data_IF_955690095553
#
_entry.id   IF_955690095553
#
_cell.length_a   1.000
_cell.length_b   1.000
_cell.length_c   1.000
_cell.angle_alpha   90.00
_cell.angle_beta   90.00
_cell.angle_gamma   90.00
#
_symmetry.space_group_name_H-M   'P 1'
#
loop_
_entity.id
_entity.type
_entity.pdbx_description
1 polymer ?
#
# COMPACT_ATOMS: atom_id res chain seq x y z
N UNK A 1 37.06 -1.03 -8.85
CA UNK A 1 36.04 -0.31 -7.95
C UNK A 1 34.72 -0.35 -8.60
N UNK A 2 34.16 -1.86 -8.62
CA UNK A 2 32.64 -2.18 -9.10
C UNK A 2 31.47 -1.77 -8.57
N UNK A 3 30.74 -0.47 -8.71
CA UNK A 3 29.72 -0.32 -8.52
C UNK A 3 28.86 -1.32 -8.79
N UNK A 4 28.72 -2.04 -8.04
CA UNK A 4 27.18 -3.02 -8.43
C UNK A 4 25.59 -2.07 -8.25
N UNK A 5 25.24 -1.35 -9.56
CA UNK A 5 24.17 -1.30 -9.76
C UNK A 5 23.34 -2.32 -9.01
N UNK A 6 22.88 -1.90 -7.93
CA UNK A 6 21.43 -2.63 -7.40
C UNK A 6 20.42 -2.21 -8.62
N UNK A 7 19.71 -3.69 -8.84
CA UNK A 7 18.87 -3.53 -9.70
C UNK A 7 17.65 -2.65 -9.43
N UNK A 8 16.72 -1.81 -9.17
CA UNK A 8 16.15 -1.60 -8.81
C UNK A 8 14.99 -2.21 -8.84
N UNK A 9 14.51 -3.33 -7.43
CA UNK A 9 13.22 -3.75 -7.87
C UNK A 9 11.72 -2.59 -7.85
N UNK A 10 11.25 -3.04 -8.73
CA UNK A 10 10.29 -1.99 -8.65
C UNK A 10 8.67 -2.78 -8.91
N UNK A 11 7.92 -2.19 -8.41
CA UNK A 11 6.51 -2.11 -8.45
C UNK A 11 5.45 -1.70 -9.37
N UNK A 12 5.04 -2.54 -10.36
CA UNK A 12 4.10 -1.55 -11.53
C UNK A 12 2.97 -2.04 -11.03
N UNK A 13 2.30 -1.02 -11.59
CA UNK A 13 0.66 -1.30 -12.24
C UNK A 13 -0.14 -0.66 -13.34
N UNK A 14 -0.84 -1.05 -14.12
CA UNK A 14 -1.55 -0.97 -15.12
C UNK A 14 -2.75 -0.74 -14.58
N UNK A 15 -3.39 0.91 -15.04
CA UNK A 15 -4.62 1.38 -14.79
C UNK A 15 -4.66 2.29 -16.75
N UNK A 16 -5.68 1.44 -16.96
CA UNK A 16 -6.39 1.80 -18.39
C UNK A 16 -5.21 1.85 -19.71
N UNK A 17 -4.65 1.09 -19.29
CA UNK A 17 -3.16 0.57 -20.14
C UNK A 17 -1.89 1.61 -19.70
N UNK A 18 -1.77 2.02 -18.72
CA UNK A 18 -0.88 2.89 -18.48
C UNK A 18 0.04 1.95 -16.84
N UNK A 19 1.58 2.42 -16.71
CA UNK A 19 1.99 1.51 -15.64
C UNK A 19 2.43 2.53 -14.74
N UNK A 20 1.86 2.53 -13.19
CA UNK A 20 2.31 3.42 -12.26
C UNK A 20 3.44 2.88 -11.56
N UNK A 21 4.60 2.71 -11.65
CA UNK A 21 5.53 2.35 -10.77
C UNK A 21 5.67 2.87 -9.55
N UNK A 22 6.22 2.06 -8.42
CA UNK A 22 6.95 2.44 -7.25
C UNK A 22 8.14 1.57 -7.02
N UNK A 23 8.80 1.57 -6.49
CA UNK A 23 10.12 0.66 -5.18
C UNK A 23 9.45 0.37 -4.52
N UNK A 24 10.55 -0.38 -3.89
CA UNK A 24 10.14 -0.92 -2.58
C UNK A 24 9.98 -0.27 -1.49
N UNK A 25 10.69 0.79 -1.63
CA UNK A 25 10.22 1.54 -0.12
C UNK A 25 9.16 2.57 -0.47
N UNK A 26 9.33 2.79 -1.52
CA UNK A 26 8.00 3.74 -1.97
C UNK A 26 6.37 2.72 -1.71
N UNK A 27 6.17 1.57 -2.48
CA UNK A 27 5.01 0.58 -1.85
C UNK A 27 5.01 0.48 -0.49
N UNK A 28 5.80 0.11 -0.10
CA UNK A 28 6.10 -0.26 1.14
C UNK A 28 4.73 0.89 2.09
N UNK A 29 5.96 1.69 1.70
CA UNK A 29 5.10 3.49 2.32
C UNK A 29 3.78 3.42 2.04
N UNK A 30 3.67 3.38 0.56
CA UNK A 30 2.10 3.03 0.07
C UNK A 30 1.32 2.90 0.83
N UNK A 31 1.68 1.54 0.68
CA UNK A 31 0.89 0.27 1.73
C UNK A 31 0.65 0.98 3.22
N UNK A 32 1.74 1.17 3.67
CA UNK A 32 1.30 1.88 5.40
C UNK A 32 0.10 2.99 5.34
N UNK A 33 0.59 3.86 4.44
CA UNK A 33 -0.85 5.35 4.30
C UNK A 33 -1.74 4.85 4.06
N UNK A 34 -2.16 3.96 2.84
CA UNK A 34 -3.39 3.08 2.84
C UNK A 34 -3.93 1.95 4.16
N UNK A 35 -3.29 1.42 4.69
CA UNK A 35 -3.57 0.31 5.60
C UNK A 35 -4.21 1.57 7.16
N UNK A 36 -3.67 3.18 7.07
CA UNK A 36 -4.08 3.33 8.03
C UNK A 36 -5.41 4.18 8.02
N UNK A 37 -5.64 4.52 6.23
CA UNK A 37 -7.06 4.95 5.62
C UNK A 37 -7.81 3.75 6.05
N UNK A 38 -8.43 3.04 5.82
CA UNK A 38 -8.58 1.34 5.81
C UNK A 38 -8.79 1.40 7.55
N UNK A 39 -7.92 1.36 8.44
CA UNK A 39 -7.86 1.53 10.00
C UNK A 39 -8.69 2.09 10.40
N UNK A 40 -8.92 3.69 10.12
CA UNK A 40 -9.98 4.60 10.64
C UNK A 40 -11.38 4.27 9.96
N UNK A 41 -11.61 3.57 8.94
CA UNK A 41 -12.79 3.27 8.22
C UNK A 41 -13.41 4.47 7.07
N UNK A 42 -11.57 5.31 6.53
CA UNK A 42 -11.71 5.83 5.42
C UNK A 42 -12.12 5.86 4.01
N UNK A 43 -12.94 5.98 2.83
CA UNK A 43 -12.83 5.50 1.97
C UNK A 43 -11.83 5.79 1.07
N UNK A 44 -11.40 5.00 0.00
CA UNK A 44 -10.54 4.80 -0.79
C UNK A 44 -9.71 6.44 -1.48
N UNK A 45 -11.00 7.24 -1.63
CA UNK A 45 -10.74 8.90 -1.38
C UNK A 45 -9.55 9.21 -0.81
N UNK A 46 -9.29 9.04 0.43
CA UNK A 46 -8.86 9.52 1.19
C UNK A 46 -7.72 8.84 0.60
N UNK A 47 -6.99 7.94 1.07
CA UNK A 47 -5.68 7.16 0.67
C UNK A 47 -4.91 7.69 -0.80
N UNK A 48 -6.10 8.11 -1.71
CA UNK A 48 -5.75 8.69 -3.09
C UNK A 48 -5.31 10.29 -2.61
N UNK A 49 -5.72 11.09 -1.81
CA UNK A 49 -5.36 12.49 -1.16
C UNK A 49 -4.18 12.22 -0.66
N UNK A 50 -3.67 11.55 0.30
CA UNK A 50 -2.53 11.00 1.47
C UNK A 50 -1.25 10.87 0.11
N UNK A 51 -1.48 9.53 -0.25
CA UNK A 51 -0.73 8.94 -1.82
C UNK A 51 -0.26 10.44 -2.30
N UNK A 52 -1.18 11.25 -3.04
CA UNK A 52 -0.98 12.58 -3.83
C UNK A 52 -0.34 13.03 -3.18
N UNK A 53 -0.31 13.62 -1.52
CA UNK A 53 0.25 14.47 -1.06
C UNK A 53 1.77 13.99 -0.52
N UNK A 54 2.08 12.68 -0.24
CA UNK A 54 3.01 11.64 0.25
C UNK A 54 4.51 11.87 -1.17
N UNK A 55 3.47 11.58 -2.40
CA UNK A 55 4.47 11.99 -3.20
C UNK A 55 4.48 12.78 -3.52
N UNK A 56 3.87 14.25 -3.11
CA UNK A 56 4.35 15.50 -3.73
C UNK A 56 5.89 16.07 -2.49
N UNK A 57 5.67 15.86 -1.41
CA UNK A 57 6.27 16.11 -0.07
C UNK A 57 7.53 15.55 -0.30
N UNK A 58 7.93 13.95 -0.34
CA UNK A 58 8.83 13.10 -0.07
C UNK A 58 8.97 11.62 -0.90
N UNK A 59 8.30 12.11 -2.28
CA UNK A 59 8.06 10.78 -3.40
C UNK A 59 7.95 9.72 -2.88
N UNK A 60 7.11 9.71 -1.50
CA UNK A 60 6.72 8.45 -0.79
C UNK A 60 7.89 8.04 0.03
N UNK A 61 9.06 8.74 -0.24
CA UNK A 61 10.42 8.13 1.05
C UNK A 61 10.21 8.94 2.64
N UNK A 62 10.52 8.15 3.77
CA UNK A 62 10.21 8.65 5.00
C UNK A 62 11.71 9.33 5.37
N UNK A 63 11.84 10.74 4.70
CA UNK A 63 13.07 11.18 5.14
C UNK A 63 12.99 12.22 6.14
N UNK A 64 14.49 12.37 6.63
CA UNK A 64 14.67 13.12 7.82
C UNK A 64 15.57 14.12 8.02
N UNK A 65 14.99 14.85 6.64
CA UNK A 65 15.73 16.30 6.18
C UNK A 65 14.01 16.71 5.79
N UNK A 66 14.09 18.08 5.21
CA UNK A 66 13.48 19.26 4.41
C UNK A 66 14.01 20.79 5.03
N UNK A 67 12.84 21.19 4.22
CA UNK A 67 12.73 22.90 4.72
C UNK A 67 12.28 22.99 6.03
N UNK A 68 13.24 23.68 6.70
CA UNK A 68 13.30 23.63 8.10
C UNK A 68 13.33 22.54 8.76
N UNK A 69 12.82 22.84 9.83
CA UNK A 69 12.39 21.08 10.70
C UNK A 69 10.90 20.50 10.13
N UNK A 70 10.84 20.28 8.92
CA UNK A 70 10.29 18.89 7.63
C UNK A 70 10.67 17.75 7.81
N UNK A 71 9.69 17.11 8.43
CA UNK A 71 10.47 15.20 8.71
C UNK A 71 9.39 14.20 7.91
N UNK A 72 9.89 13.43 6.99
CA UNK A 72 9.15 11.47 7.02
C UNK A 72 8.13 12.17 6.16
N UNK A 73 6.94 11.58 5.49
CA UNK A 73 6.45 11.07 4.65
C UNK A 73 5.83 12.12 3.98
N UNK A 74 5.15 13.29 4.80
CA UNK A 74 3.86 14.08 4.77
C UNK A 74 5.20 15.37 4.96
N UNK A 75 6.65 15.81 5.30
CA UNK A 75 7.50 16.70 5.78
C UNK A 75 6.24 17.72 6.64
N UNK A 76 5.82 16.81 7.70
CA UNK A 76 5.37 17.18 8.65
C UNK A 76 6.59 18.24 9.66
N UNK A 77 6.34 19.03 10.54
CA UNK A 77 6.94 20.43 11.13
C UNK A 77 6.65 20.00 12.75
N UNK A 78 7.71 19.92 13.29
CA UNK A 78 7.61 19.19 15.12
C UNK A 78 7.28 20.75 15.39
N UNK A 79 7.37 21.88 15.34
CA UNK A 79 7.71 23.31 15.26
C UNK A 79 5.83 23.65 15.26
N UNK A 80 5.42 23.03 14.27
CA UNK A 80 4.09 23.38 14.04
C UNK A 80 3.07 22.37 14.59
N UNK A 81 3.21 21.66 15.80
CA UNK A 81 2.58 20.60 16.11
C UNK A 81 2.13 19.92 15.67
N UNK A 82 3.18 19.15 14.60
CA UNK A 82 2.18 17.84 13.82
C UNK A 82 2.77 16.56 15.39
N UNK A 83 3.59 17.33 15.83
CA UNK A 83 4.42 15.54 17.11
C UNK A 83 5.81 15.78 16.82
N UNK A 84 6.84 15.42 18.00
CA UNK A 84 8.07 15.09 18.36
C UNK A 84 8.28 14.43 16.69
N UNK A 85 9.57 14.70 16.52
CA UNK A 85 10.27 14.03 15.51
C UNK A 85 10.74 12.64 15.35
N UNK A 86 10.62 11.54 16.47
CA UNK A 86 10.27 10.39 16.86
C UNK A 86 9.04 9.79 16.24
N UNK A 87 8.13 10.28 16.39
CA UNK A 87 6.55 10.27 16.00
C UNK A 87 6.06 10.59 14.76
N UNK A 88 6.42 11.82 14.09
CA UNK A 88 6.42 11.86 12.60
C UNK A 88 7.24 10.93 11.89
N UNK A 89 8.59 10.47 12.02
CA UNK A 89 9.35 9.41 11.41
C UNK A 89 8.54 8.09 11.82
N UNK A 90 7.83 7.99 12.30
CA UNK A 90 6.78 6.84 12.72
C UNK A 90 5.84 6.90 11.31
N UNK A 91 5.65 6.18 9.99
CA UNK A 91 4.75 6.15 8.92
C UNK A 91 3.78 5.97 9.57
N UNK A 92 2.97 5.45 10.39
CA UNK A 92 1.71 5.23 10.98
C UNK A 92 0.81 6.68 12.30
N UNK A 93 2.06 6.95 12.48
CA UNK A 93 1.93 8.06 13.14
C UNK A 93 1.64 9.39 12.10
N UNK A 94 2.50 9.43 11.52
CA UNK A 94 2.38 10.71 10.40
C UNK A 94 1.18 10.36 9.62
N UNK A 95 1.08 9.20 8.92
CA UNK A 95 -0.35 9.09 8.54
C UNK A 95 -1.42 8.94 9.06
N UNK A 96 -1.43 8.87 10.19
CA UNK A 96 -2.58 8.77 11.02
C UNK A 96 -2.65 10.63 11.90
N UNK A 97 -2.06 11.05 11.57
CA UNK A 97 -2.09 12.48 11.74
C UNK A 97 -2.66 13.90 10.65
N UNK A 98 -2.15 13.03 9.41
CA UNK A 98 -2.71 13.69 8.29
C UNK A 98 -3.95 13.33 7.95
N UNK A 99 -4.73 12.21 8.86
CA UNK A 99 -6.03 12.16 8.23
C UNK A 99 -6.62 12.67 9.42
N UNK A 100 -6.37 13.03 10.24
CA UNK A 100 -6.72 13.38 11.23
C UNK A 100 -7.22 15.07 11.22
N UNK A 101 -6.23 15.80 10.25
CA UNK A 101 -6.72 16.78 9.77
C UNK A 101 -7.45 17.05 8.86
N UNK A 102 -7.16 15.84 7.55
CA UNK A 102 -7.87 15.93 6.10
C UNK A 102 -9.57 15.40 6.50
N UNK A 103 -10.05 15.15 7.76
CA UNK A 103 -11.22 14.68 7.78
C UNK A 103 -11.95 16.27 8.60
N UNK A 104 -11.48 17.43 9.17
CA UNK A 104 -11.53 18.55 9.88
C UNK A 104 -12.47 19.46 8.93
N UNK A 105 -11.93 19.25 7.57
CA UNK A 105 -12.47 19.95 6.17
C UNK A 105 -13.95 19.45 6.02
N UNK A 106 -14.78 19.97 5.91
CA UNK A 106 -16.13 19.40 5.70
C UNK A 106 -16.26 19.00 3.93
N UNK A 107 -15.52 19.53 3.11
CA UNK A 107 -15.54 19.45 2.06
C UNK A 107 -14.51 18.65 1.21
N UNK A 108 -13.58 17.95 2.22
CA UNK A 108 -12.69 16.92 1.51
C UNK A 108 -13.05 15.68 0.68
N UNK A 109 -14.21 15.83 1.10
CA UNK A 109 -15.16 14.34 -0.05
C UNK A 109 -15.37 14.84 -1.42
N UNK A 110 -15.48 16.08 -1.83
CA UNK A 110 -16.75 16.53 -2.87
C UNK A 110 -15.41 17.80 -3.80
N UNK A 111 -14.46 18.22 -3.28
CA UNK A 111 -13.69 19.58 -3.70
C UNK A 111 -12.04 18.48 -4.84
N UNK A 112 -11.24 19.43 -5.33
CA UNK A 112 -10.31 17.86 -6.25
C UNK A 112 -9.41 17.63 -4.99
N UNK A 113 -8.92 16.31 -5.47
CA UNK A 113 -7.93 15.29 -4.43
C UNK A 113 -7.35 16.66 -4.39
N UNK A 114 -5.90 17.61 -5.62
CA UNK A 114 -5.28 18.32 -5.45
C UNK A 114 -5.85 19.30 -4.26
N UNK A 115 -6.86 19.74 -4.19
CA UNK A 115 -7.49 20.90 -3.41
C UNK A 115 -7.20 20.55 -2.42
N UNK A 116 -8.04 19.32 -1.63
CA UNK A 116 -8.20 18.36 -0.67
C UNK A 116 -6.54 18.08 -0.03
N UNK A 117 -5.49 17.86 -0.48
CA UNK A 117 -4.33 18.13 -0.13
C UNK A 117 -3.61 19.19 0.21
N UNK A 118 -4.22 20.45 -0.86
CA UNK A 118 -3.46 21.79 -0.45
C UNK A 118 -4.16 22.25 0.80
N UNK A 119 -5.34 21.86 1.17
CA UNK A 119 -6.28 22.47 2.35
C UNK A 119 -5.31 21.77 4.12
N UNK A 120 -4.62 20.62 3.92
CA UNK A 120 -4.42 20.11 4.54
C UNK A 120 -2.65 20.66 5.22
N UNK A 121 -1.45 20.16 4.04
CA UNK A 121 -0.70 21.19 3.70
C UNK A 121 -0.04 22.91 3.61
N UNK A 122 -1.25 23.61 2.90
CA UNK A 122 -0.74 25.00 3.04
C UNK A 122 0.23 25.79 2.37
N UNK A 123 0.33 24.56 1.46
CA UNK A 123 1.84 24.86 0.55
C UNK A 123 1.76 26.41 -0.14
N UNK A 124 2.85 26.49 -0.35
CA UNK A 124 2.79 27.54 -1.27
C UNK A 124 2.53 27.79 -2.75
N UNK A 125 2.35 26.26 -3.18
CA UNK A 125 2.70 25.80 -4.64
C UNK A 125 0.97 24.87 -4.93
N UNK A 126 -0.19 25.94 -5.02
CA UNK A 126 -1.10 24.83 -4.69
C UNK A 126 -1.84 24.07 -5.61
N UNK A 127 -1.00 23.94 -6.91
CA UNK A 127 -1.12 22.98 -8.04
C UNK A 127 -0.54 22.10 -7.93
N UNK A 128 1.01 22.15 -7.26
CA UNK A 128 1.87 20.62 -7.57
C UNK A 128 1.60 19.28 -7.16
N UNK A 129 0.36 19.18 -6.69
CA UNK A 129 -0.35 18.39 -6.14
C UNK A 129 -0.67 17.56 -7.14
N UNK A 130 -1.27 17.98 -8.09
CA UNK A 130 -2.58 17.60 -9.43
C UNK A 130 -1.78 16.62 -10.06
N UNK A 131 -0.62 16.48 -10.34
CA UNK A 131 0.54 15.80 -11.41
C UNK A 131 0.34 14.15 -10.54
N UNK A 132 0.77 14.24 -9.50
CA UNK A 132 0.75 12.38 -8.66
C UNK A 132 -0.96 12.31 -8.33
N UNK A 133 -2.06 12.85 -9.08
CA UNK A 133 -3.23 12.21 -8.94
C UNK A 133 -3.44 10.46 -9.45
N UNK A 134 -3.12 10.58 -10.53
CA UNK A 134 -3.17 9.31 -11.26
C UNK A 134 -2.44 8.26 -11.26
N UNK A 135 -1.27 8.23 -10.51
CA UNK A 135 -0.40 7.23 -9.60
C UNK A 135 -1.22 6.79 -8.20
N UNK A 136 -1.71 8.21 -7.54
CA UNK A 136 -2.40 7.84 -6.36
C UNK A 136 -3.93 7.37 -6.15
N UNK A 137 -4.63 7.73 -7.24
CA UNK A 137 -5.81 7.15 -7.56
C UNK A 137 -5.62 5.51 -7.92
N UNK A 138 -4.25 5.22 -8.48
CA UNK A 138 -4.05 3.71 -9.18
C UNK A 138 -3.81 2.96 -8.02
N UNK A 139 -2.85 3.57 -6.71
CA UNK A 139 -1.89 2.84 -5.74
C UNK A 139 -3.63 2.73 -5.32
N UNK A 140 -4.34 3.77 -4.25
CA UNK A 140 -5.36 3.64 -3.60
C UNK A 140 -6.13 2.53 -3.76
N UNK A 141 -6.84 2.42 -5.32
CA UNK A 141 -7.70 1.78 -5.40
C UNK A 141 -6.90 0.02 -5.50
N UNK A 142 -5.71 0.05 -5.74
CA UNK A 142 -4.93 -1.59 -5.96
C UNK A 142 -5.35 -2.17 -4.26
N UNK A 143 -4.41 -0.89 -3.27
CA UNK A 143 -4.49 -1.15 -2.05
C UNK A 143 -5.69 -1.06 -1.15
N UNK A 144 -6.78 -0.91 -1.75
CA UNK A 144 -8.08 -0.65 -0.58
C UNK A 144 -9.05 -1.71 -1.23
N UNK A 145 -8.54 -2.77 -2.34
CA UNK A 145 -8.99 -3.66 -3.19
C UNK A 145 -10.23 -4.09 -3.86
N UNK A 146 -10.32 -2.35 -4.67
CA UNK A 146 -11.20 -2.17 -5.41
C UNK A 146 -10.77 -2.36 -6.88
N UNK A 147 -9.61 -2.62 -7.13
CA UNK A 147 -9.21 -2.90 -8.53
C UNK A 147 -8.53 -4.01 -8.28
N UNK A 148 -9.00 -5.73 -8.76
CA UNK A 148 -8.59 -6.91 -8.32
C UNK A 148 -7.45 -7.12 -9.67
N UNK A 149 -6.41 -8.31 -9.10
CA UNK A 149 -5.51 -8.71 -9.48
C UNK A 149 -4.37 -7.05 -10.23
N UNK A 150 -4.20 -6.36 -9.88
CA UNK A 150 -3.53 -4.75 -9.92
C UNK A 150 -2.48 -4.46 -10.39
N UNK A 151 -1.92 -5.39 -9.00
CA UNK A 151 -0.69 -5.22 -8.35
C UNK A 151 0.34 -6.33 -8.94
N UNK A 152 1.25 -6.05 -9.34
CA UNK A 152 2.67 -6.87 -9.74
C UNK A 152 3.84 -6.53 -9.35
N UNK A 153 4.74 -7.28 -9.54
CA UNK A 153 6.00 -7.48 -9.22
C UNK A 153 7.32 -7.95 -9.30
N UNK A 154 8.81 -7.35 -9.33
CA UNK A 154 9.37 -8.03 -9.79
C UNK A 154 10.47 -7.78 -8.91
N UNK A 155 10.55 -8.55 -7.79
CA UNK A 155 11.53 -8.81 -6.39
C UNK A 155 12.84 -9.41 -6.31
N UNK A 156 14.22 -9.07 -6.73
CA UNK A 156 15.58 -10.20 -6.97
C UNK A 156 16.11 -9.95 -5.30
N UNK A 157 15.15 -9.12 -4.42
CA UNK A 157 16.07 -9.48 -3.06
C UNK A 157 16.57 -11.01 -2.47
N UNK A 158 17.24 -11.01 -1.97
CA UNK A 158 18.19 -11.89 -1.60
C UNK A 158 17.95 -11.95 0.35
N UNK A 159 16.95 -10.86 0.39
CA UNK A 159 17.04 -11.28 1.81
C UNK A 159 15.59 -12.09 2.24
N UNK A 160 15.78 -12.39 3.57
CA UNK A 160 14.73 -13.48 4.14
C UNK A 160 14.14 -12.93 5.17
N UNK A 161 12.60 -12.92 4.88
CA UNK A 161 11.74 -12.41 5.89
C UNK A 161 10.46 -13.57 6.35
N UNK A 162 10.00 -13.64 7.31
CA UNK A 162 8.59 -14.31 7.79
C UNK A 162 7.67 -13.61 7.21
N UNK A 163 6.91 -14.58 6.88
CA UNK A 163 5.24 -14.37 5.98
C UNK A 163 4.51 -13.52 7.34
N UNK A 164 4.79 -13.57 8.44
CA UNK A 164 4.34 -12.91 9.69
C UNK A 164 4.54 -11.31 9.04
N UNK A 165 5.61 -10.75 9.36
CA UNK A 165 5.89 -9.73 8.66
C UNK A 165 5.93 -9.27 7.56
N UNK A 166 5.54 -9.63 6.40
CA UNK A 166 5.24 -9.67 5.07
C UNK A 166 3.52 -8.86 5.06
N UNK A 167 2.65 -9.91 6.44
CA UNK A 167 1.53 -9.64 6.50
C UNK A 167 1.02 -8.79 7.44
N UNK A 168 1.96 -8.21 8.55
CA UNK A 168 2.25 -6.93 9.65
C UNK A 168 0.69 -6.13 9.21
N UNK A 169 1.31 -5.45 8.34
CA UNK A 169 0.44 -4.10 7.63
C UNK A 169 -0.64 -4.78 7.50
N UNK A 170 -1.29 -5.44 6.78
CA UNK A 170 -2.72 -5.91 6.34
C UNK A 170 -3.64 -6.51 7.78
N UNK A 171 -2.67 -7.48 8.52
CA UNK A 171 -3.25 -7.59 9.82
C UNK A 171 -3.45 -6.28 10.58
N UNK A 172 -2.53 -5.15 10.78
CA UNK A 172 -2.73 -4.29 11.46
C UNK A 172 -3.75 -3.07 11.04
N UNK A 173 -4.22 -3.11 9.61
CA UNK A 173 -5.69 -2.83 8.95
C UNK A 173 -6.85 -2.84 9.22
N UNK A 174 -6.72 -4.73 8.77
CA UNK A 174 -7.73 -5.18 8.92
C UNK A 174 -8.71 -5.68 9.92
N UNK A 175 -7.87 -6.47 10.72
CA UNK A 175 -8.27 -6.89 12.08
C UNK A 175 -9.64 -6.01 12.39
N UNK A 176 -10.50 -6.86 12.98
CA UNK A 176 -10.81 -8.06 12.97
C UNK A 176 -11.67 -8.59 11.86
N UNK A 177 -11.58 -7.31 10.47
CA UNK A 177 -12.48 -7.79 9.83
C UNK A 177 -12.45 -8.73 8.61
N UNK A 178 -10.79 -9.09 8.60
CA UNK A 178 -10.26 -10.32 8.16
C UNK A 178 -9.49 -11.03 8.67
N UNK A 179 -10.20 -12.58 8.83
CA UNK A 179 -9.35 -13.55 9.63
C UNK A 179 -7.95 -13.74 8.91
N UNK A 180 -7.34 -13.90 9.75
CA UNK A 180 -5.57 -14.13 9.48
C UNK A 180 -4.97 -15.91 9.63
N UNK A 181 -4.56 -16.53 9.01
CA UNK A 181 -4.22 -17.79 9.46
C UNK A 181 -2.72 -17.86 8.84
N UNK A 182 -1.55 -18.32 9.75
CA UNK A 182 -0.14 -18.53 8.91
C UNK A 182 -0.13 -19.79 8.87
N UNK A 183 0.75 -20.49 7.88
CA UNK A 183 0.90 -22.07 7.55
C UNK A 183 1.84 -22.21 6.63
N UNK A 184 3.20 -22.41 7.52
CA UNK A 184 4.63 -22.50 6.70
C UNK A 184 4.77 -21.41 6.11
N UNK A 185 5.29 -21.18 4.66
CA UNK A 185 5.44 -19.64 4.48
C UNK A 185 4.17 -19.23 3.68
N UNK A 186 3.03 -19.53 4.08
CA UNK A 186 1.86 -18.93 3.71
C UNK A 186 1.00 -18.08 5.01
N UNK A 187 0.71 -16.63 4.21
CA UNK A 187 -0.54 -16.70 5.03
C UNK A 187 -1.96 -16.73 4.02
N UNK A 188 -3.15 -16.63 4.86
CA UNK A 188 -4.66 -17.02 4.47
C UNK A 188 -4.91 -16.05 4.84
N UNK A 189 -5.63 -15.09 4.31
CA UNK A 189 -6.89 -13.98 4.39
C UNK A 189 -8.39 -14.40 4.22
N UNK A 190 -8.95 -14.49 5.57
CA UNK A 190 -10.70 -14.62 4.98
C UNK A 190 -11.15 -13.36 5.14
N UNK A 191 -12.24 -13.45 4.70
CA UNK A 191 -13.69 -12.70 5.26
C UNK A 191 -14.96 -12.75 4.36
N UNK A 192 -16.48 -12.45 4.44
CA UNK A 192 -17.37 -12.29 3.73
C UNK A 192 -17.53 -11.06 2.69
N UNK A 193 -16.67 -9.92 2.96
CA UNK A 193 -16.17 -9.03 1.71
C UNK A 193 -15.01 -9.35 1.28
N UNK A 194 -15.26 -9.53 -0.28
CA UNK A 194 -14.09 -9.63 -1.24
C UNK A 194 -13.27 -8.60 -1.64
N UNK A 195 -13.50 -7.52 -0.84
CA UNK A 195 -12.93 -6.13 -1.26
C UNK A 195 -11.57 -6.38 0.19
N UNK A 196 -11.82 -6.49 0.56
CA UNK A 196 -11.10 -6.52 2.31
C UNK A 196 -10.08 -8.05 2.12
N UNK A 197 -10.51 -8.94 1.31
CA UNK A 197 -9.75 -9.86 1.14
C UNK A 197 -9.10 -9.27 -0.04
N UNK A 198 -8.93 -8.66 -0.78
CA UNK A 198 -8.42 -8.01 -2.07
C UNK A 198 -7.01 -7.52 -1.37
N UNK A 199 -7.66 -6.10 -0.32
CA UNK A 199 -6.90 -4.96 -0.03
C UNK A 199 -6.24 -5.94 0.67
N UNK A 200 -6.16 -7.30 1.97
CA UNK A 200 -5.05 -7.81 2.80
C UNK A 200 -4.12 -8.04 2.11
N UNK A 201 -4.44 -8.88 0.52
CA UNK A 201 -3.02 -9.39 -0.27
C UNK A 201 -2.76 -8.20 -1.02
N UNK A 202 -3.04 -7.26 -1.76
CA UNK A 202 -2.49 -6.28 -1.76
C UNK A 202 -1.32 -5.69 -0.85
N UNK A 203 -1.70 -5.23 0.14
CA UNK A 203 -1.38 -4.99 1.12
C UNK A 203 0.10 -5.44 1.47
N UNK A 204 -0.22 -6.79 1.54
CA UNK A 204 0.73 -7.79 1.92
C UNK A 204 2.13 -8.13 0.65
N UNK A 205 1.61 -7.70 -0.31
CA UNK A 205 2.84 -7.78 -1.81
C UNK A 205 3.24 -6.42 -2.11
N UNK A 206 2.96 -5.20 -1.63
CA UNK A 206 3.39 -4.40 -1.48
C UNK A 206 4.41 -3.86 -0.21
N UNK A 207 4.26 -4.91 0.87
CA UNK A 207 5.37 -5.15 1.66
C UNK A 207 6.07 -5.73 1.36
N UNK A 208 6.52 -6.10 0.19
CA UNK A 208 8.03 -7.00 -0.10
C UNK A 208 9.13 -6.14 0.07
N UNK A 209 9.41 -4.98 0.26
CA UNK A 209 10.47 -4.55 0.68
C UNK A 209 11.35 -4.89 2.17
N UNK A 210 10.37 -5.68 2.80
CA UNK A 210 10.49 -6.65 4.25
C UNK A 210 11.38 -8.50 3.32
N UNK A 211 11.10 -8.28 2.71
CA UNK A 211 11.37 -9.96 1.81
C UNK A 211 10.21 -10.00 0.40
N UNK A 212 10.77 -10.83 -0.33
CA UNK A 212 10.18 -11.43 -1.60
C UNK A 212 9.31 -12.75 -1.10
N UNK A 213 7.99 -12.46 -2.17
CA UNK A 213 7.00 -13.22 -2.13
C UNK A 213 6.85 -14.24 -3.21
N UNK A 214 7.07 -15.24 -3.32
CA UNK A 214 6.49 -16.44 -4.69
C UNK A 214 5.77 -16.36 -5.48
N UNK A 215 4.35 -16.52 -4.53
CA UNK A 215 2.73 -16.41 -4.91
C UNK A 215 1.87 -15.68 -4.20
N UNK A 216 0.65 -15.21 -5.09
CA UNK A 216 -0.65 -14.56 -4.44
C UNK A 216 -1.66 -15.41 -5.29
N UNK A 217 -2.77 -15.33 -4.58
CA UNK A 217 -4.01 -15.62 -4.81
C UNK A 217 -5.01 -14.99 -4.22
N UNK A 218 -6.39 -14.91 -5.12
CA UNK A 218 -7.60 -14.27 -4.41
C UNK A 218 -8.84 -15.19 -5.83
N UNK A 219 -9.45 -15.40 -4.70
CA UNK A 219 -10.32 -16.54 -4.93
C UNK A 219 -9.80 -17.14 -6.29
N UNK A 220 -10.34 -17.08 -7.34
CA UNK A 220 -9.63 -17.63 -8.77
C UNK A 220 -8.93 -17.29 -9.35
N UNK A 221 -8.32 -16.42 -8.91
CA UNK A 221 -7.05 -16.39 -9.63
C UNK A 221 -6.26 -16.38 -9.08
N UNK A 222 -4.91 -16.13 -9.78
CA UNK A 222 -3.49 -16.60 -9.09
C UNK A 222 -2.40 -15.58 -9.65
N UNK A 223 -1.46 -15.65 -9.08
CA UNK A 223 -0.26 -14.50 -9.39
C UNK A 223 1.04 -15.39 -9.13
N UNK A 224 2.19 -15.42 -9.88
CA UNK A 224 2.97 -15.93 -9.27
C UNK A 224 4.74 -14.99 -9.49
N UNK A 225 5.55 -15.03 -8.93
CA UNK A 225 6.94 -14.42 -8.90
C UNK A 225 7.65 -14.70 -10.16
N UNK A 226 8.16 -13.79 -11.40
CA UNK A 226 8.91 -14.20 -12.01
C UNK A 226 10.14 -13.34 -11.63
N UNK A 227 10.99 -13.62 -11.88
CA UNK A 227 12.36 -12.54 -11.63
C UNK A 227 13.29 -11.99 -12.88
N UNK A 228 12.31 -12.01 -13.62
CA UNK A 228 13.09 -10.89 -15.07
C UNK A 228 11.43 -10.08 -16.00
N UNK A 229 10.88 -10.54 -15.41
CA UNK A 229 9.36 -9.90 -16.04
C UNK A 229 8.52 -9.64 -15.06
N UNK A 230 7.46 -8.48 -15.09
CA UNK A 230 6.06 -8.32 -14.59
C UNK A 230 5.13 -9.50 -14.79
N UNK A 231 5.44 -10.64 -14.10
CA UNK A 231 4.35 -11.30 -13.99
C UNK A 231 2.42 -11.02 -14.01
N UNK A 232 1.47 -11.43 -15.00
CA UNK A 232 0.43 -11.19 -15.38
C UNK A 232 -0.28 -12.08 -13.98
N UNK A 233 -1.83 -11.86 -13.48
CA UNK A 233 -2.38 -12.52 -12.43
C UNK A 233 -3.39 -13.31 -13.76
N UNK A 234 -3.37 -14.83 -13.61
CA UNK A 234 -4.07 -15.67 -14.22
C UNK A 234 -5.02 -16.27 -13.76
N UNK A 235 -6.12 -17.19 -14.38
CA UNK A 235 -6.64 -18.45 -13.93
C UNK A 235 -5.84 -19.11 -12.42
N UNK A 236 -6.41 -19.16 -11.61
CA UNK A 236 -5.55 -20.48 -10.52
C UNK A 236 -5.93 -21.61 -11.47
N UNK A 237 -4.65 -22.52 -11.45
CA UNK A 237 -4.12 -23.58 -12.13
C UNK A 237 -4.80 -24.52 -11.26
N UNK A 238 -5.86 -25.85 -11.19
CA UNK A 238 -6.70 -26.43 -10.85
C UNK A 238 -7.26 -26.44 -9.37
N UNK A 239 -7.71 -27.20 -8.51
CA UNK A 239 -8.10 -27.12 -7.63
C UNK A 239 -6.92 -26.93 -6.34
N UNK A 240 -6.23 -25.51 -6.17
CA UNK A 240 -5.97 -25.28 -4.94
C UNK A 240 -6.83 -24.92 -3.70
N UNK A 241 -7.41 -25.63 -3.55
CA UNK A 241 -8.21 -26.00 -2.24
C UNK A 241 -8.67 -24.36 -1.59
N UNK A 242 -9.70 -23.84 -2.57
CA UNK A 242 -10.27 -23.33 -1.58
C UNK A 242 -10.49 -24.03 -0.71
N UNK A 243 -10.84 -23.81 0.66
CA UNK A 243 -11.16 -23.79 2.15
C UNK A 243 -12.45 -24.00 1.68
N UNK A 244 -13.51 -25.08 1.52
CA UNK A 244 -14.29 -25.28 0.88
C UNK A 244 -15.27 -24.79 1.34
N UNK A 245 -15.80 -23.64 -0.06
CA UNK A 245 -16.94 -22.76 0.22
C UNK A 245 -18.23 -23.70 0.45
N UNK A 246 -17.94 -24.23 1.68
CA UNK A 246 -19.79 -24.71 2.22
C UNK A 246 -20.50 -23.44 2.26
N UNK A 247 -21.22 -22.85 1.76
CA UNK A 247 -22.52 -22.42 1.47
C UNK A 247 -22.55 -20.89 2.77
N UNK A 248 -21.27 -20.51 2.85
CA UNK A 248 -20.92 -19.37 3.91
C UNK A 248 -20.54 -17.75 3.29
N UNK A 249 -20.81 -18.10 2.13
CA UNK A 249 -20.29 -16.48 1.65
C UNK A 249 -18.70 -16.25 1.24
N UNK A 250 -18.28 -16.80 2.41
CA UNK A 250 -16.34 -16.46 2.59
C UNK A 250 -15.98 -16.50 1.52
N UNK A 251 -14.91 -15.31 1.04
CA UNK A 251 -13.84 -15.62 0.16
C UNK A 251 -12.44 -15.91 0.96
N UNK A 252 -11.61 -16.27 -0.07
CA UNK A 252 -10.08 -16.36 0.52
C UNK A 252 -9.12 -15.89 -0.54
N UNK A 253 -7.85 -15.24 0.11
CA UNK A 253 -6.54 -14.71 -0.44
C UNK A 253 -5.27 -15.50 0.04
N UNK A 254 -4.63 -16.06 -0.44
CA UNK A 254 -3.08 -16.22 0.04
C UNK A 254 -1.88 -15.17 -0.51
N UNK A 255 -0.98 -15.10 0.35
CA UNK A 255 0.55 -14.47 0.02
C UNK A 255 1.41 -16.03 -0.09
N UNK A 256 2.14 -16.45 -0.49
CA UNK A 256 3.28 -17.28 0.27
C UNK A 256 4.97 -16.52 -0.28
N UNK A 257 5.50 -16.44 0.91
CA UNK A 257 6.77 -15.58 0.52
C UNK A 257 8.00 -17.03 -0.23
N UNK A 258 8.70 -16.30 -0.32
CA UNK A 258 10.11 -17.14 -1.05
C UNK A 258 10.54 -17.64 0.34
N UNK A 259 10.92 -19.46 0.25
CA UNK A 259 11.86 -19.78 1.24
C UNK A 259 13.30 -19.56 0.62
#
# INVERSE_FOLDING_TARGET
LSSSSAASDVYKRQVLGQSYDLDLEQSQNAAIITAESIRRGLPTRAAAIALTTAMQESKLRNIDYGDRDSLGLFQQRPSQGWGTAKQIMDPWYSSGKFYGELVKFSNWKTVSINDAAQQVQRSGYPEAYRKHEPLAKAWASALTGHSPSALTCINRSSETTTVQELARTARRALAPKVATQVTGPTVTFTATDPVLVRAAVALTMASTSLGPIDRATVATTSWRADSEHYASWGAAAGPSASPAASGTGWVSGTVTARS
#
